data_IF_357313221777
#
_entry.id   IF_357313221777
#
_cell.length_a   1.000
_cell.length_b   1.000
_cell.length_c   1.000
_cell.angle_alpha   90.00
_cell.angle_beta   90.00
_cell.angle_gamma   90.00
#
_symmetry.space_group_name_H-M   'P 1'
#
loop_
_entity.id
_entity.type
_entity.pdbx_description
1 polymer ?
#
# COMPACT_ATOMS: atom_id res chain seq x y z
N UNK A 1 -7.94 -2.99 -11.03
CA UNK A 1 -7.80 -1.55 -11.10
C UNK A 1 -9.08 -1.21 -9.73
N UNK A 2 -8.58 -1.03 -8.48
CA UNK A 2 -9.77 -1.50 -7.95
C UNK A 2 -9.78 0.37 -7.65
N UNK A 3 -10.92 0.85 -8.15
CA UNK A 3 -10.84 2.17 -8.23
C UNK A 3 -11.70 2.78 -6.69
N UNK A 4 -11.05 4.11 -5.91
CA UNK A 4 -12.33 4.31 -4.76
C UNK A 4 -13.17 4.39 -5.02
N UNK A 5 -14.52 4.14 -4.26
CA UNK A 5 -16.26 4.96 -4.36
C UNK A 5 -16.10 6.03 -4.90
N UNK A 6 -15.66 6.90 -4.01
CA UNK A 6 -15.24 8.67 -4.25
C UNK A 6 -15.19 8.83 -5.51
N UNK A 7 -14.60 8.15 -6.45
CA UNK A 7 -13.71 8.80 -7.68
C UNK A 7 -14.66 7.21 -9.29
N UNK A 8 -15.31 6.55 -8.28
CA UNK A 8 -16.21 5.88 -9.64
C UNK A 8 -16.19 6.34 -11.37
N UNK A 9 -16.31 7.86 -10.92
CA UNK A 9 -16.69 8.54 -12.38
C UNK A 9 -15.97 9.29 -12.92
N UNK A 10 -14.64 8.77 -12.74
CA UNK A 10 -13.35 9.48 -13.30
C UNK A 10 -12.84 8.12 -13.99
N UNK A 11 -12.33 8.61 -15.16
CA UNK A 11 -11.53 7.58 -15.83
C UNK A 11 -10.38 7.59 -15.32
N UNK A 12 -10.26 6.26 -15.28
CA UNK A 12 -8.35 5.82 -15.09
C UNK A 12 -7.45 6.24 -16.17
N UNK A 13 -5.81 6.45 -16.05
CA UNK A 13 -5.38 6.33 -17.26
C UNK A 13 -5.29 5.36 -18.16
N UNK A 14 -5.62 4.43 -17.69
CA UNK A 14 -5.54 3.03 -19.10
C UNK A 14 -6.88 3.29 -19.52
N UNK A 15 -8.30 3.49 -19.10
CA UNK A 15 -9.02 3.96 -20.06
C UNK A 15 -9.51 4.76 -20.85
N UNK A 16 -8.38 6.15 -20.78
CA UNK A 16 -8.15 7.19 -22.09
C UNK A 16 -6.60 7.18 -22.60
N UNK A 17 -6.22 5.55 -22.77
CA UNK A 17 -5.11 4.81 -23.65
C UNK A 17 -3.77 4.86 -23.14
N UNK A 18 -3.62 5.19 -21.64
CA UNK A 18 -2.43 4.80 -21.27
C UNK A 18 -2.24 3.16 -20.69
N UNK A 19 -1.74 2.69 -21.58
CA UNK A 19 -1.85 1.00 -21.34
C UNK A 19 -0.56 0.51 -20.08
N UNK A 20 -0.73 0.25 -19.34
CA UNK A 20 -0.25 -0.40 -17.95
C UNK A 20 0.46 0.16 -16.93
N UNK A 21 -0.47 1.61 -17.22
CA UNK A 21 -0.43 3.27 -16.09
C UNK A 21 -1.35 2.77 -15.17
N UNK A 22 -0.92 1.80 -13.83
CA UNK A 22 -1.38 1.76 -12.83
C UNK A 22 -0.18 2.09 -11.73
N UNK A 23 -1.01 3.31 -11.17
CA UNK A 23 -0.20 3.83 -9.72
C UNK A 23 -1.31 3.84 -8.93
N UNK A 24 -1.12 3.39 -7.33
CA UNK A 24 -1.61 3.56 -6.58
C UNK A 24 -0.58 3.68 -4.94
N UNK A 25 -1.09 4.52 -4.20
CA UNK A 25 0.16 5.06 -3.53
C UNK A 25 -0.04 3.85 -2.38
N UNK A 26 0.38 3.35 -1.59
CA UNK A 26 0.43 2.48 -0.62
C UNK A 26 1.22 2.75 1.02
N UNK A 27 0.75 2.42 2.00
CA UNK A 27 0.88 2.79 3.12
C UNK A 27 1.23 1.61 3.66
N UNK A 28 2.26 1.49 4.63
CA UNK A 28 3.33 0.36 5.35
C UNK A 28 3.47 0.50 6.49
N UNK A 29 3.40 0.13 7.83
CA UNK A 29 4.00 -0.07 8.93
C UNK A 29 5.42 -0.66 9.19
N UNK A 30 6.47 0.37 9.92
CA UNK A 30 7.28 -0.76 10.21
C UNK A 30 8.00 -0.38 11.72
N UNK A 31 9.01 -1.19 12.11
CA UNK A 31 9.47 -0.61 13.23
C UNK A 31 11.04 -0.71 13.23
N UNK A 32 11.98 -0.27 14.26
CA UNK A 32 12.85 0.01 13.76
C UNK A 32 13.88 -1.38 13.92
N UNK A 33 15.17 -1.54 13.06
CA UNK A 33 15.88 -2.56 13.30
C UNK A 33 16.46 -3.22 14.86
N UNK A 34 16.37 -4.83 14.87
CA UNK A 34 16.11 -5.29 16.29
C UNK A 34 15.55 -4.91 17.25
N UNK A 35 13.76 -4.07 16.41
CA UNK A 35 12.88 -4.70 17.49
C UNK A 35 12.85 -5.92 18.33
N UNK A 36 12.14 -6.25 19.52
CA UNK A 36 11.94 -7.10 20.07
C UNK A 36 10.87 -8.08 19.38
N UNK A 37 11.23 -9.24 19.21
CA UNK A 37 10.04 -10.15 18.73
C UNK A 37 8.79 -10.15 19.42
N UNK A 38 8.62 -9.89 20.48
CA UNK A 38 7.35 -9.93 20.96
C UNK A 38 6.66 -8.29 21.12
N UNK A 39 7.60 -7.10 20.58
CA UNK A 39 7.06 -6.24 20.81
C UNK A 39 6.68 -6.18 19.21
N UNK A 40 7.28 -6.93 18.03
CA UNK A 40 6.90 -6.95 16.47
C UNK A 40 5.47 -7.66 16.51
N UNK A 41 5.08 -8.39 17.25
CA UNK A 41 3.76 -9.36 17.38
C UNK A 41 2.43 -8.79 17.72
N UNK A 42 2.90 -8.02 19.16
CA UNK A 42 1.82 -6.97 19.73
C UNK A 42 1.62 -5.96 18.65
N UNK A 43 2.35 -5.20 18.33
CA UNK A 43 2.13 -4.23 16.74
C UNK A 43 1.34 -5.17 15.90
N UNK A 44 1.81 -5.80 15.30
CA UNK A 44 1.64 -6.54 14.47
C UNK A 44 -0.38 -7.41 14.20
N UNK A 45 -0.52 -7.97 16.03
CA UNK A 45 -1.75 -7.88 16.19
C UNK A 45 -2.94 -6.56 16.26
N UNK A 46 -2.18 -5.84 17.13
CA UNK A 46 -2.88 -4.47 16.81
C UNK A 46 -3.36 -3.96 15.80
N UNK A 47 -2.00 -4.16 14.47
CA UNK A 47 -2.60 -3.87 13.58
C UNK A 47 -3.89 -4.27 12.50
N UNK A 48 -3.87 -5.94 13.05
CA UNK A 48 -4.82 -7.01 12.32
C UNK A 48 -6.12 -6.83 12.87
N UNK A 49 -6.14 -6.07 14.29
CA UNK A 49 -7.02 -5.83 14.92
C UNK A 49 -8.04 -4.11 14.26
N UNK A 50 -7.21 -3.58 13.80
CA UNK A 50 -7.23 -2.11 13.26
C UNK A 50 -7.80 -2.69 12.06
N UNK A 51 -7.09 -2.72 11.02
CA UNK A 51 -7.63 -3.03 9.53
C UNK A 51 -9.16 -3.41 9.86
N UNK A 52 -9.74 -4.28 10.68
CA UNK A 52 -11.02 -4.93 10.98
C UNK A 52 -11.98 -4.17 11.22
N UNK A 53 -11.75 -2.79 12.01
CA UNK A 53 -12.53 -2.24 12.99
C UNK A 53 -13.44 -1.20 11.77
N UNK A 54 -14.68 -1.28 11.46
CA UNK A 54 -15.53 -0.50 10.65
C UNK A 54 -15.40 0.69 10.51
N UNK A 55 -15.23 1.68 11.39
CA UNK A 55 -15.22 3.14 11.58
C UNK A 55 -13.80 3.38 10.99
N UNK A 56 -12.95 2.83 11.41
CA UNK A 56 -11.56 3.00 10.68
C UNK A 56 -11.36 2.65 9.43
N UNK A 57 -12.47 1.88 8.56
CA UNK A 57 -12.23 1.24 7.11
C UNK A 57 -13.28 2.50 6.76
N UNK A 58 -14.23 2.90 7.47
CA UNK A 58 -15.48 3.61 6.42
C UNK A 58 -14.56 5.35 6.91
N UNK A 59 -13.74 5.45 7.41
CA UNK A 59 -13.24 6.65 7.26
C UNK A 59 -11.96 7.00 6.50
N UNK A 60 -11.26 5.68 6.15
CA UNK A 60 -10.24 6.04 5.02
C UNK A 60 -10.34 5.26 3.69
N UNK A 61 -11.75 4.91 3.60
CA UNK A 61 -12.31 5.16 2.29
C UNK A 61 -13.58 6.20 2.35
N UNK A 62 -13.69 6.68 2.96
CA UNK A 62 -14.40 8.66 3.06
C UNK A 62 -13.12 9.40 2.24
N UNK A 63 -11.68 8.92 2.35
CA UNK A 63 -10.53 9.44 1.59
C UNK A 63 -10.17 9.26 0.73
N UNK A 64 -10.82 8.33 0.21
CA UNK A 64 -10.02 7.14 -1.22
C UNK A 64 -9.26 6.16 -0.65
N UNK A 65 -8.94 6.11 0.39
CA UNK A 65 -8.15 4.89 0.38
C UNK A 65 -8.68 3.69 0.40
N UNK A 66 -8.05 2.30 0.18
CA UNK A 66 -8.58 1.20 0.31
C UNK A 66 -7.62 0.29 1.72
N UNK A 67 -8.45 -0.11 2.61
CA UNK A 67 -7.83 -0.99 3.64
C UNK A 67 -7.50 -2.39 2.65
N UNK A 68 -6.63 -2.65 2.98
CA UNK A 68 -5.65 -3.93 2.92
C UNK A 68 -6.29 -5.24 3.62
N UNK A 69 -6.54 -5.78 3.17
CA UNK A 69 -7.26 -6.93 3.55
C UNK A 69 -6.41 -8.97 3.18
N UNK A 70 -5.65 -8.57 2.73
CA UNK A 70 -4.75 -9.79 1.59
C UNK A 70 -3.36 -10.00 2.58
N UNK A 71 -2.67 -10.84 1.75
CA UNK A 71 -1.25 -10.95 2.23
C UNK A 71 -0.80 -10.28 2.69
N UNK A 72 -0.29 -8.93 2.03
CA UNK A 72 0.37 -7.62 2.53
C UNK A 72 -0.05 -7.15 4.01
N UNK A 73 -0.88 -7.76 4.54
CA UNK A 73 -1.09 -7.37 6.01
C UNK A 73 -0.21 -7.84 6.93
N UNK A 74 0.42 -9.36 6.81
CA UNK A 74 1.01 -10.06 7.09
C UNK A 74 2.67 -9.39 7.25
N UNK A 75 3.49 -9.88 8.25
CA UNK A 75 4.63 -9.41 8.17
C UNK A 75 5.54 -9.66 7.21
N UNK A 76 5.39 -11.16 6.63
CA UNK A 76 5.73 -11.47 5.41
C UNK A 76 5.65 -11.09 4.15
N UNK A 77 4.36 -11.23 3.77
CA UNK A 77 3.69 -10.86 2.75
C UNK A 77 3.63 -9.08 2.78
N UNK A 78 4.17 -8.35 3.78
CA UNK A 78 4.16 -7.05 3.49
C UNK A 78 5.84 -7.07 2.86
N UNK A 79 6.48 -7.97 3.81
CA UNK A 79 8.31 -7.71 2.89
C UNK A 79 8.48 -8.29 1.56
N UNK A 80 7.51 -9.02 1.29
CA UNK A 80 7.26 -9.25 -0.76
C UNK A 80 6.68 -8.12 -1.26
N UNK A 81 5.66 -7.40 -1.13
CA UNK A 81 5.64 -6.39 -1.30
C UNK A 81 6.16 -5.21 -1.62
N UNK A 82 7.24 -5.07 -0.36
CA UNK A 82 8.04 -3.85 -0.40
C UNK A 82 9.29 -4.20 -1.33
N UNK A 83 9.53 -5.45 -1.59
CA UNK A 83 11.07 -6.13 -2.70
C UNK A 83 10.12 -6.13 -3.68
N UNK A 84 8.64 -6.09 -4.41
CA UNK A 84 8.62 -6.20 -5.61
C UNK A 84 8.32 -4.57 -5.77
N UNK A 85 8.12 -3.76 -5.47
CA UNK A 85 7.33 -2.28 -5.42
C UNK A 85 9.12 -1.70 -5.28
N UNK A 86 10.16 -2.00 -4.96
CA UNK A 86 11.24 -1.46 -4.95
C UNK A 86 11.67 -2.03 -6.39
N UNK A 87 11.09 -3.68 -6.81
CA UNK A 87 12.12 -3.64 -8.37
C UNK A 87 10.91 -2.89 -9.31
N UNK A 88 9.69 -2.70 -9.09
CA UNK A 88 9.00 -1.85 -10.24
C UNK A 88 9.43 -0.87 -10.13
N UNK A 89 9.69 0.21 -9.36
CA UNK A 89 10.04 1.95 -9.49
C UNK A 89 11.19 1.81 -9.42
N UNK A 90 12.16 0.90 -9.59
CA UNK A 90 14.42 0.62 -9.25
C UNK A 90 14.28 1.47 -10.85
N UNK A 91 13.93 0.79 -12.02
CA UNK A 91 13.60 0.98 -12.98
C UNK A 91 13.27 2.33 -13.95
N UNK A 92 12.28 2.56 -13.15
CA UNK A 92 11.49 3.76 -13.75
C UNK A 92 12.05 5.06 -13.22
N UNK A 93 12.84 4.43 -12.08
CA UNK A 93 13.40 6.03 -11.49
C UNK A 93 14.94 6.03 -12.44
N UNK A 94 15.46 5.06 -12.35
CA UNK A 94 16.74 5.29 -13.52
C UNK A 94 16.57 5.45 -14.67
N UNK A 95 15.34 5.46 -15.36
CA UNK A 95 14.89 5.88 -16.95
C UNK A 95 14.73 7.11 -16.86
N UNK A 96 14.20 7.70 -15.59
CA UNK A 96 13.52 9.44 -15.52
C UNK A 96 15.29 9.82 -15.24
N UNK A 97 15.95 9.37 -14.53
CA UNK A 97 17.06 10.57 -14.49
C UNK A 97 17.41 11.66 -13.68
N UNK A 98 16.62 11.03 -12.55
CA UNK A 98 16.02 11.86 -11.46
C UNK A 98 16.18 11.29 -9.95
N UNK A 99 16.85 12.02 -9.35
CA UNK A 99 17.28 11.17 -7.69
C UNK A 99 16.40 11.83 -6.49
N UNK A 100 16.37 11.48 -5.08
CA UNK A 100 16.53 12.33 -3.80
C UNK A 100 17.65 12.65 -4.10
N UNK A 101 17.78 14.03 -3.60
CA UNK A 101 19.12 14.76 -2.73
C UNK A 101 20.26 13.45 -1.92
#
# INVERSE_FOLDING_TARGET
LMIPAVYKDLPTLQEVGFKNFDVSIWHGLYAPKGTPAEVVKAIHTALQTALKDPDFIKKEESLGAIVAHDDRVTSEGHKKFVAAEVAKWGPVIKAAGQYAD
#
